data_IF_922757424728
#
_entry.id   IF_922757424728
#
_cell.length_a   1.000
_cell.length_b   1.000
_cell.length_c   1.000
_cell.angle_alpha   90.00
_cell.angle_beta   90.00
_cell.angle_gamma   90.00
#
_symmetry.space_group_name_H-M   'P 1'
#
loop_
_entity.id
_entity.type
_entity.pdbx_description
1 polymer ?
#
# COMPACT_ATOMS: atom_id res chain seq x y z
N UNK A 1 -20.63 6.06 8.38
CA UNK A 1 -20.53 6.64 7.13
C UNK A 1 -18.79 5.96 7.48
N UNK A 2 -18.16 5.24 6.64
CA UNK A 2 -16.69 5.31 6.90
C UNK A 2 -15.95 6.18 6.57
N UNK A 3 -14.60 6.64 6.87
CA UNK A 3 -14.15 7.79 6.10
C UNK A 3 -13.40 7.43 4.93
N UNK A 4 -12.99 8.17 3.60
CA UNK A 4 -12.68 7.92 2.60
C UNK A 4 -11.59 7.63 2.35
N UNK A 5 -10.39 7.71 3.52
CA UNK A 5 -9.24 6.99 3.82
C UNK A 5 -9.09 5.85 3.73
N UNK A 6 -10.20 5.47 4.88
CA UNK A 6 -10.36 4.16 5.37
C UNK A 6 -11.05 2.53 4.06
N UNK A 7 -11.67 3.59 3.07
CA UNK A 7 -12.48 2.95 1.69
C UNK A 7 -11.18 2.71 1.37
N UNK A 8 -9.83 3.89 0.68
CA UNK A 8 -8.73 3.58 0.04
C UNK A 8 -8.13 2.55 0.44
N UNK A 9 -7.67 2.55 1.65
CA UNK A 9 -6.76 1.99 2.42
C UNK A 9 -7.47 0.20 2.57
N UNK A 10 -8.68 -0.27 2.30
CA UNK A 10 -9.13 -1.21 2.43
C UNK A 10 -9.06 -1.84 0.70
N UNK A 11 -9.23 -1.16 -0.32
CA UNK A 11 -9.55 -1.70 -1.61
C UNK A 11 -7.74 -1.70 -1.90
N UNK A 12 -6.38 -0.92 -1.29
CA UNK A 12 -4.99 -1.48 -1.16
C UNK A 12 -4.50 -2.75 -0.68
N UNK A 13 -5.24 -2.77 0.13
CA UNK A 13 -5.60 -4.19 1.20
C UNK A 13 -5.68 -5.58 0.84
N UNK A 14 -6.81 -5.28 -0.39
CA UNK A 14 -7.33 -6.25 -1.53
C UNK A 14 -6.98 -6.49 -2.05
N UNK A 15 -6.02 -5.84 -3.16
CA UNK A 15 -5.49 -5.58 -4.16
C UNK A 15 -3.57 -6.30 -3.58
N UNK A 16 -3.52 -6.16 -2.23
CA UNK A 16 -2.33 -6.61 -2.19
C UNK A 16 -2.30 -8.21 -1.64
N UNK A 17 -3.35 -8.56 -1.13
CA UNK A 17 -3.66 -9.71 -0.60
C UNK A 17 -3.66 -10.34 -1.88
N UNK A 18 -4.32 -10.08 -3.00
CA UNK A 18 -5.03 -11.18 -4.39
C UNK A 18 -3.55 -10.97 -5.27
N UNK A 19 -2.35 -10.27 -4.99
CA UNK A 19 -0.90 -10.48 -5.42
C UNK A 19 -0.17 -11.30 -4.37
N UNK A 20 -0.22 -11.24 -3.82
CA UNK A 20 0.66 -12.06 -2.52
C UNK A 20 1.15 -13.36 -3.05
N UNK A 21 2.32 -13.72 -2.91
CA UNK A 21 2.40 -15.24 -2.90
C UNK A 21 1.71 -16.19 -1.42
N UNK A 22 1.73 -17.49 -2.28
CA UNK A 22 0.83 -18.13 -1.33
C UNK A 22 1.81 -18.45 0.20
N UNK A 23 0.91 -18.86 1.12
CA UNK A 23 1.06 -19.23 2.46
C UNK A 23 2.12 -18.19 3.14
N UNK A 24 1.76 -17.05 2.67
CA UNK A 24 2.23 -15.59 3.25
C UNK A 24 1.49 -15.21 4.85
N UNK A 25 2.38 -14.90 5.71
CA UNK A 25 1.24 -14.20 7.10
C UNK A 25 1.63 -13.04 7.12
N UNK A 26 2.72 -11.96 6.42
CA UNK A 26 2.16 -10.75 6.45
C UNK A 26 2.94 -10.12 5.09
N UNK A 27 2.38 -9.09 4.50
CA UNK A 27 2.55 -8.43 2.62
C UNK A 27 3.20 -7.06 3.49
N UNK A 28 4.11 -5.91 3.25
CA UNK A 28 4.82 -4.89 3.17
C UNK A 28 4.69 -4.54 2.17
N UNK A 29 3.74 -3.74 1.75
CA UNK A 29 4.21 -2.41 0.45
C UNK A 29 4.59 -0.75 0.58
N UNK A 30 5.76 -0.96 0.43
CA UNK A 30 6.45 0.48 0.63
C UNK A 30 6.12 1.36 -1.08
N UNK A 31 5.54 2.75 -0.68
CA UNK A 31 4.91 3.56 -2.26
C UNK A 31 6.17 4.77 -2.03
N UNK A 32 6.66 5.20 -2.84
CA UNK A 32 7.40 6.55 -2.94
C UNK A 32 6.86 7.08 -4.26
N UNK A 33 5.68 8.02 -4.02
CA UNK A 33 5.13 9.15 -4.82
C UNK A 33 5.32 9.95 -5.13
N UNK A 34 5.69 10.20 -6.12
CA UNK A 34 6.41 11.41 -7.22
C UNK A 34 5.31 12.74 -6.85
N UNK A 35 5.87 14.14 -6.34
CA UNK A 35 4.97 15.25 -6.04
C UNK A 35 4.22 15.53 -6.76
N UNK A 36 4.15 15.01 -8.11
CA UNK A 36 3.29 15.47 -9.03
C UNK A 36 2.09 14.25 -9.44
N UNK A 37 2.55 12.97 -8.42
CA UNK A 37 2.02 12.13 -8.52
C UNK A 37 1.42 11.18 -9.90
N UNK A 38 2.36 11.56 -10.77
CA UNK A 38 2.43 10.98 -12.18
C UNK A 38 3.10 9.57 -12.28
N UNK A 39 4.34 9.53 -11.36
CA UNK A 39 4.89 8.76 -11.03
C UNK A 39 4.82 8.08 -9.79
N UNK A 40 5.08 6.64 -9.48
CA UNK A 40 5.34 5.98 -8.30
C UNK A 40 6.41 4.86 -8.19
N UNK A 41 7.11 4.58 -7.45
CA UNK A 41 8.26 3.51 -7.03
C UNK A 41 7.26 2.21 -5.86
N UNK A 42 7.55 1.25 -6.13
CA UNK A 42 6.60 0.69 -5.49
C UNK A 42 8.23 -0.51 -5.34
N UNK A 43 7.89 -1.42 -3.64
CA UNK A 43 8.37 -2.12 -3.07
C UNK A 43 7.57 -3.36 -2.58
N UNK A 44 7.65 -4.36 -2.85
CA UNK A 44 6.56 -5.34 -1.86
C UNK A 44 7.47 -6.72 -1.18
N UNK A 45 7.49 -6.55 -0.18
CA UNK A 45 8.27 -7.96 0.56
C UNK A 45 6.54 -8.87 1.35
N UNK A 46 7.46 -9.94 1.62
CA UNK A 46 6.34 -11.21 2.37
C UNK A 46 7.61 -11.54 3.21
N UNK A 47 6.57 -12.21 4.72
CA UNK A 47 7.36 -12.89 5.06
C UNK A 47 6.02 -14.01 5.75
N UNK A 48 6.61 -14.82 6.08
CA UNK A 48 6.05 -16.23 5.83
C UNK A 48 5.91 -16.86 7.68
N UNK A 49 5.13 -17.71 7.98
CA UNK A 49 5.06 -18.34 9.28
C UNK A 49 6.34 -19.34 9.86
N UNK A 50 6.50 -19.36 9.11
CA UNK A 50 8.10 -20.14 8.72
C UNK A 50 9.40 -19.75 9.24
N UNK A 51 9.18 -17.65 9.18
CA UNK A 51 9.96 -17.10 9.27
C UNK A 51 10.88 -16.45 7.80
N UNK A 52 10.43 -18.05 6.91
CA UNK A 52 10.99 -16.87 5.70
C UNK A 52 10.51 -15.83 4.97
N UNK A 53 11.37 -15.10 4.21
CA UNK A 53 10.63 -13.12 4.08
C UNK A 53 11.69 -13.44 2.60
N UNK A 54 10.75 -12.44 2.28
CA UNK A 54 11.52 -11.75 0.42
C UNK A 54 10.70 -11.20 0.06
N UNK A 55 11.63 -10.60 -1.53
CA UNK A 55 10.51 -9.57 -2.04
C UNK A 55 10.17 -10.36 -3.14
N UNK A 56 8.63 -9.65 -3.54
CA UNK A 56 8.19 -10.57 -4.82
C UNK A 56 7.59 -8.97 -6.12
N UNK A 57 6.89 -9.68 -7.09
CA UNK A 57 6.60 -8.50 -7.73
C UNK A 57 4.96 -9.31 -8.45
N UNK A 58 4.06 -8.24 -8.53
CA UNK A 58 3.09 -8.27 -9.00
C UNK A 58 3.12 -9.01 -10.34
N UNK A 59 2.13 -10.15 -10.76
CA UNK A 59 2.41 -11.01 -11.65
C UNK A 59 1.70 -9.59 -13.01
N UNK A 60 0.74 -8.87 -12.64
CA UNK A 60 -0.47 -8.07 -13.35
C UNK A 60 0.60 -6.51 -13.26
N UNK A 61 0.99 -6.18 -14.16
CA UNK A 61 1.67 -4.73 -14.25
C UNK A 61 0.60 -3.80 -14.41
N UNK A 62 -0.88 -4.09 -14.19
CA UNK A 62 -2.25 -2.85 -14.12
C UNK A 62 -2.17 -3.03 -12.37
N UNK A 63 -1.51 -3.65 -11.67
CA UNK A 63 -1.58 -3.92 -10.09
C UNK A 63 -1.05 -1.92 -9.81
N UNK A 64 0.41 -1.85 -10.12
CA UNK A 64 0.96 -0.62 -9.59
C UNK A 64 0.59 0.23 -10.31
N UNK A 65 -0.38 0.27 -11.62
CA UNK A 65 -1.37 1.30 -12.11
C UNK A 65 -3.12 2.01 -10.96
N UNK A 66 -3.08 1.25 -10.85
CA UNK A 66 -4.38 1.10 -9.64
C UNK A 66 -4.17 1.51 -8.35
N UNK A 67 -2.92 0.55 -7.94
CA UNK A 67 -2.22 1.25 -6.69
C UNK A 67 -1.86 2.17 -6.73
N UNK A 68 -1.12 3.25 -7.35
CA UNK A 68 -0.89 4.44 -7.68
C UNK A 68 -2.23 5.57 -7.48
N UNK A 69 -3.05 4.83 -8.78
CA UNK A 69 -4.66 6.27 -8.76
C UNK A 69 -4.81 6.12 -6.81
N UNK A 70 -5.24 4.94 -6.30
CA UNK A 70 -5.41 5.07 -5.05
C UNK A 70 -4.81 5.66 -4.53
N UNK A 71 -3.15 5.72 -4.53
CA UNK A 71 -2.37 6.51 -3.65
C UNK A 71 -2.67 7.92 -3.95
N UNK A 72 -2.69 8.11 -5.11
CA UNK A 72 -3.35 9.76 -5.31
C UNK A 72 -4.29 10.63 -4.70
N UNK A 73 -5.49 9.58 -4.73
CA UNK A 73 -6.21 9.92 -3.89
C UNK A 73 -6.65 9.85 -2.64
N UNK A 74 -5.98 9.01 -1.91
CA UNK A 74 -5.26 8.88 -0.45
C UNK A 74 -4.70 10.22 -0.31
N UNK A 75 -3.80 10.75 -0.84
CA UNK A 75 -2.81 12.01 -0.56
C UNK A 75 -3.36 13.10 -1.08
N UNK A 76 -4.22 13.03 -1.82
CA UNK A 76 -5.80 14.47 -2.10
C UNK A 76 -5.97 14.83 -1.54
N UNK A 77 -6.59 13.71 -0.60
CA UNK A 77 -8.09 13.38 0.83
C UNK A 77 -7.22 14.17 1.76
N UNK A 78 -5.65 14.00 2.38
CA UNK A 78 -4.98 14.77 3.22
C UNK A 78 -4.90 15.88 3.06
N UNK A 79 -4.50 16.22 1.65
CA UNK A 79 -3.88 17.41 1.26
C UNK A 79 -5.14 18.71 1.39
N UNK A 80 -6.39 17.94 0.87
CA UNK A 80 -8.03 18.73 1.52
C UNK A 80 -8.69 18.75 2.64
N UNK A 81 -7.55 18.78 3.49
CA UNK A 81 -7.20 18.70 5.26
C UNK A 81 -6.48 19.23 5.37
N UNK A 82 -6.07 20.10 4.75
CA UNK A 82 -4.85 21.06 5.37
C UNK A 82 -3.67 20.42 5.59
N UNK A 83 -3.70 18.82 5.22
CA UNK A 83 -2.34 18.27 5.55
C UNK A 83 -1.14 18.26 4.27
N UNK A 84 0.34 18.26 4.86
CA UNK A 84 0.93 18.06 3.62
C UNK A 84 1.05 16.68 3.04
N UNK A 85 1.45 17.12 1.25
CA UNK A 85 1.26 15.42 0.87
C UNK A 85 2.47 14.71 1.31
N UNK A 86 2.21 14.09 1.72
CA UNK A 86 3.04 12.68 2.12
C UNK A 86 4.09 12.12 1.06
N UNK A 87 5.69 11.80 1.59
CA UNK A 87 6.14 10.99 0.07
C UNK A 87 5.95 9.82 -0.03
N UNK A 88 6.43 9.19 1.41
CA UNK A 88 6.08 7.87 1.23
C UNK A 88 4.79 7.14 2.18
N UNK A 89 4.61 6.03 0.94
CA UNK A 89 3.20 5.41 1.68
C UNK A 89 3.97 3.80 2.35
N UNK A 90 3.95 3.45 3.75
CA UNK A 90 3.78 2.03 4.19
C UNK A 90 2.88 1.83 4.54
N UNK A 91 2.48 0.35 4.27
CA UNK A 91 1.52 -0.88 4.33
C UNK A 91 1.50 -1.89 4.64
N UNK A 92 1.22 -2.26 6.06
CA UNK A 92 0.97 -3.87 6.45
C UNK A 92 0.14 -4.40 6.31
N UNK A 93 0.07 -5.75 5.74
CA UNK A 93 -0.80 -6.37 5.79
C UNK A 93 -0.96 -7.66 6.33
N UNK A 94 -1.46 -7.68 8.05
CA UNK A 94 -1.24 -9.07 8.42
C UNK A 94 -2.40 -10.14 8.09
N UNK A 95 -1.87 -10.72 7.33
CA UNK A 95 -2.85 -11.90 6.53
C UNK A 95 -3.45 -12.67 7.68
N UNK A 96 -2.87 -13.15 8.80
CA UNK A 96 -2.94 -14.09 9.59
C UNK A 96 -4.10 -13.13 10.76
N UNK A 97 -3.82 -12.38 10.87
CA UNK A 97 -4.96 -11.56 11.87
C UNK A 97 -6.14 -10.62 10.97
N UNK A 98 -5.69 -10.68 9.61
CA UNK A 98 -6.67 -10.06 8.82
C UNK A 98 -6.62 -8.48 9.31
N UNK A 99 -5.60 -7.97 9.60
CA UNK A 99 -5.17 -6.41 10.21
C UNK A 99 -4.48 -5.31 8.91
N UNK A 100 -4.51 -4.83 9.11
CA UNK A 100 -3.45 -3.73 8.47
C UNK A 100 -2.70 -2.59 9.14
N UNK A 101 -1.87 -1.93 8.96
CA UNK A 101 -1.56 -0.87 9.65
C UNK A 101 -0.46 0.10 8.45
N UNK A 102 -0.87 1.56 8.52
CA UNK A 102 -0.57 2.69 8.10
C UNK A 102 0.81 3.12 8.22
N UNK A 103 1.68 3.78 7.75
CA UNK A 103 2.75 4.75 8.37
C UNK A 103 3.26 5.73 6.95
N UNK A 104 2.41 6.92 7.28
CA UNK A 104 3.27 8.08 6.31
C UNK A 104 4.49 8.78 6.72
N UNK A 105 5.49 8.88 5.58
CA UNK A 105 6.64 9.49 6.19
C UNK A 105 6.49 10.69 5.17
N UNK A 106 6.54 12.24 5.39
CA UNK A 106 6.71 13.48 4.69
C UNK A 106 8.38 14.21 4.24
N UNK A 107 9.40 13.04 5.29
CA UNK A 107 10.93 13.64 4.89
C UNK A 107 10.99 13.18 3.16
#
# INVERSE_FOLDING_TARGET
>A
MESRDVEVCREIGQILYDVAPDDVSQVLMKAELAPEGDACKFEYDYSKESGESGWFLPENGMVDQRLRELLVLHRDFFVSQNQPPWKVFSYTLDVGKRKFSLQLSYD
#
